data_IF_643595937846
#
_entry.id   IF_643595937846
#
_cell.length_a   1.000
_cell.length_b   1.000
_cell.length_c   1.000
_cell.angle_alpha   90.00
_cell.angle_beta   90.00
_cell.angle_gamma   90.00
#
_symmetry.space_group_name_H-M   'P 1'
#
loop_
_entity.id
_entity.type
_entity.pdbx_description
1 polymer ?
#
# COMPACT_ATOMS: atom_id res chain seq x y z
N UNK A 1 30.26 25.63 29.02
CA UNK A 1 30.96 24.30 29.07
C UNK A 1 29.88 23.88 28.85
N UNK A 2 29.61 23.00 27.42
CA UNK A 2 28.70 22.50 27.02
C UNK A 2 28.36 21.10 27.16
N UNK A 3 26.77 21.02 27.55
CA UNK A 3 26.29 19.53 28.04
C UNK A 3 27.17 18.48 26.89
N UNK A 4 28.14 17.64 27.78
CA UNK A 4 28.30 16.58 26.98
C UNK A 4 27.06 15.32 26.44
N UNK A 5 27.31 15.75 25.15
CA UNK A 5 26.43 14.39 25.18
C UNK A 5 27.02 12.92 25.24
N UNK A 6 26.04 12.60 25.78
CA UNK A 6 26.39 10.80 26.27
C UNK A 6 26.91 10.22 24.47
N UNK A 7 27.40 9.73 24.79
CA UNK A 7 27.73 8.46 23.28
C UNK A 7 26.44 7.81 23.50
N UNK A 8 25.57 7.79 22.45
CA UNK A 8 24.75 7.61 21.86
C UNK A 8 25.00 6.28 21.50
N UNK A 9 24.35 5.11 22.34
CA UNK A 9 25.09 3.56 21.90
C UNK A 9 25.08 3.65 20.03
N UNK A 10 26.03 2.76 19.50
CA UNK A 10 26.08 2.70 18.48
C UNK A 10 24.33 2.05 17.59
N UNK A 11 24.30 2.52 16.80
CA UNK A 11 23.05 2.13 15.73
C UNK A 11 23.41 0.47 15.70
N UNK A 12 22.08 -0.51 15.93
CA UNK A 12 22.44 -1.93 15.45
C UNK A 12 22.84 -1.82 13.94
N UNK A 13 23.54 -3.38 14.08
CA UNK A 13 24.15 -3.22 12.42
C UNK A 13 24.31 -4.76 12.70
N UNK A 14 23.27 -5.52 11.83
CA UNK A 14 23.37 -7.16 11.24
C UNK A 14 24.10 -7.59 10.96
N UNK A 15 25.18 -7.05 10.10
CA UNK A 15 26.26 -7.42 9.00
C UNK A 15 27.24 -6.60 8.92
N UNK A 16 28.51 -7.06 10.10
CA UNK A 16 29.82 -5.85 10.10
C UNK A 16 29.99 -5.12 8.78
N UNK A 17 30.51 -3.90 8.60
CA UNK A 17 30.43 -3.56 7.16
C UNK A 17 29.22 -2.85 6.29
N UNK A 18 28.05 -3.25 6.52
CA UNK A 18 27.28 -2.85 5.79
C UNK A 18 27.09 -1.45 6.44
N UNK A 19 27.04 -0.57 6.10
CA UNK A 19 27.29 0.63 6.47
C UNK A 19 25.72 1.28 6.58
N UNK A 20 25.04 0.76 5.47
CA UNK A 20 23.59 1.16 5.68
C UNK A 20 22.60 0.42 5.79
N UNK A 21 23.17 -0.77 6.84
CA UNK A 21 22.58 -1.82 6.98
C UNK A 21 20.95 -2.71 5.86
N UNK A 22 21.43 -2.59 4.86
CA UNK A 22 20.63 -2.96 3.96
C UNK A 22 20.13 -3.93 3.70
N UNK A 23 21.54 -5.75 4.61
CA UNK A 23 21.06 -6.54 4.73
C UNK A 23 19.53 -6.92 5.52
N UNK A 24 19.72 -6.34 6.63
CA UNK A 24 18.53 -5.68 7.84
C UNK A 24 17.13 -5.57 7.31
N UNK A 25 16.92 -4.76 6.47
CA UNK A 25 16.00 -4.05 5.24
C UNK A 25 15.62 -4.96 4.61
N UNK A 26 16.55 -5.97 3.84
CA UNK A 26 16.24 -7.43 2.67
C UNK A 26 15.54 -8.32 3.99
N UNK A 27 16.45 -8.49 4.94
CA UNK A 27 15.88 -9.44 5.74
C UNK A 27 14.10 -9.42 6.20
N UNK A 28 13.76 -8.11 6.81
CA UNK A 28 12.53 -7.68 6.70
C UNK A 28 11.43 -7.36 6.06
N UNK A 29 11.90 -7.45 4.50
CA UNK A 29 11.23 -7.36 3.55
C UNK A 29 11.33 -8.99 2.94
N UNK A 30 11.63 -9.85 3.53
CA UNK A 30 11.85 -11.23 2.96
C UNK A 30 10.49 -11.80 4.16
N UNK A 31 10.62 -11.62 5.43
CA UNK A 31 10.32 -11.95 6.52
C UNK A 31 8.39 -11.41 6.07
N UNK A 32 8.15 -9.69 5.82
CA UNK A 32 7.07 -9.42 5.44
C UNK A 32 6.25 -10.16 4.38
N UNK A 33 7.10 -10.50 3.33
CA UNK A 33 6.62 -11.19 1.90
C UNK A 33 6.27 -12.85 2.48
N UNK A 34 7.34 -13.47 3.50
CA UNK A 34 6.77 -14.35 3.70
C UNK A 34 5.42 -14.69 4.89
N UNK A 35 5.22 -13.56 5.50
CA UNK A 35 4.13 -13.68 6.15
C UNK A 35 2.37 -13.41 5.32
N UNK A 36 2.60 -12.53 3.96
CA UNK A 36 1.77 -12.45 3.15
C UNK A 36 1.78 -13.85 2.71
N UNK A 37 2.82 -14.33 2.26
CA UNK A 37 2.58 -15.73 1.66
C UNK A 37 1.48 -17.24 2.78
N UNK A 38 1.53 -17.01 3.98
CA UNK A 38 1.12 -18.22 4.51
C UNK A 38 -0.57 -17.33 4.58
N UNK A 39 -1.06 -19.14 4.12
CA UNK A 39 -3.46 -19.36 4.15
C UNK A 39 -3.35 -18.96 5.28
N UNK A 40 -4.89 -17.99 5.73
CA UNK A 40 -5.43 -17.44 6.66
C UNK A 40 -5.69 -18.39 7.54
N UNK A 41 -5.99 -19.57 7.60
CA UNK A 41 -6.11 -20.50 8.48
C UNK A 41 -4.35 -20.47 9.67
N UNK A 42 -3.44 -20.60 9.02
CA UNK A 42 -2.02 -20.60 9.60
C UNK A 42 -1.63 -19.08 9.98
N UNK A 43 -2.49 -18.17 9.43
CA UNK A 43 -2.13 -16.72 9.95
C UNK A 43 -3.59 -16.86 11.47
N UNK A 44 -4.44 -17.03 11.36
CA UNK A 44 -5.64 -16.83 12.57
C UNK A 44 -4.24 -18.03 13.65
N UNK A 45 -4.21 -19.31 13.31
CA UNK A 45 -3.97 -20.16 14.62
C UNK A 45 -1.98 -19.20 15.17
N UNK A 46 -1.58 -18.15 14.16
CA UNK A 46 -0.82 -17.51 15.06
C UNK A 46 -1.06 -16.24 16.02
N UNK A 47 -2.63 -16.20 16.18
CA UNK A 47 -3.03 -15.04 16.71
C UNK A 47 -3.26 -14.02 15.66
N UNK A 48 -2.78 -13.83 14.41
CA UNK A 48 -2.68 -12.68 13.34
C UNK A 48 -4.04 -12.18 13.24
N UNK A 49 -4.12 -10.35 13.49
CA UNK A 49 -5.57 -10.33 13.03
C UNK A 49 -6.51 -10.34 11.72
N UNK A 50 -7.17 -10.67 11.39
CA UNK A 50 -7.93 -10.98 10.10
C UNK A 50 -7.59 -9.71 8.90
N UNK A 51 -7.58 -8.62 9.28
CA UNK A 51 -7.31 -7.49 8.80
C UNK A 51 -5.02 -7.87 8.20
N UNK A 52 -4.70 -8.22 8.88
CA UNK A 52 -3.17 -8.62 8.91
C UNK A 52 -2.83 -8.87 6.99
N UNK A 53 -3.02 -10.04 6.63
CA UNK A 53 -2.89 -10.22 5.04
C UNK A 53 -3.39 -9.03 3.74
N UNK A 54 -4.60 -8.00 4.75
CA UNK A 54 -4.98 -7.18 3.41
C UNK A 54 -3.93 -5.94 3.76
N UNK A 55 -3.18 -5.58 4.82
CA UNK A 55 -2.02 -4.57 4.93
C UNK A 55 -0.77 -5.32 4.86
N UNK A 56 -0.24 -6.33 4.85
CA UNK A 56 0.61 -6.92 4.26
C UNK A 56 0.82 -6.76 2.55
N UNK A 57 -0.40 -6.55 1.82
CA UNK A 57 -0.80 -5.87 0.86
C UNK A 57 -0.66 -4.35 0.39
N UNK A 58 -0.67 -3.04 1.30
CA UNK A 58 -0.73 -2.32 1.03
C UNK A 58 0.86 -1.74 0.98
N UNK A 59 1.48 -1.33 0.22
CA UNK A 59 2.93 -0.44 0.37
C UNK A 59 3.07 0.90 1.52
N UNK A 60 2.24 0.92 1.73
CA UNK A 60 2.12 2.02 3.03
C UNK A 60 2.38 1.07 4.32
N UNK A 61 1.55 -0.20 4.92
CA UNK A 61 1.93 -0.96 5.56
C UNK A 61 3.90 -1.12 5.62
N UNK A 62 4.15 -1.64 4.91
CA UNK A 62 5.43 -1.88 4.60
C UNK A 62 6.61 -0.73 4.86
N UNK A 63 6.23 0.73 4.61
CA UNK A 63 6.91 2.06 4.47
C UNK A 63 6.53 2.59 6.22
N UNK A 64 5.59 2.18 6.89
CA UNK A 64 5.43 2.19 8.20
C UNK A 64 5.87 1.12 9.48
N UNK A 65 6.45 0.11 8.19
CA UNK A 65 7.06 -0.73 9.10
C UNK A 65 8.64 -0.35 9.33
N UNK A 66 9.21 -0.32 7.87
CA UNK A 66 10.57 0.35 7.76
C UNK A 66 10.75 1.64 8.78
N UNK A 67 9.78 2.28 8.99
CA UNK A 67 9.67 3.64 9.84
C UNK A 67 10.31 3.27 11.17
N UNK A 68 9.27 2.30 11.77
CA UNK A 68 9.05 1.62 13.01
C UNK A 68 10.18 1.08 13.53
N UNK A 69 10.72 0.21 12.58
CA UNK A 69 11.83 -0.40 12.73
C UNK A 69 13.75 0.47 12.83
N UNK A 70 13.30 1.69 12.30
CA UNK A 70 14.06 2.57 12.17
C UNK A 70 14.45 3.32 13.10
N UNK A 71 13.23 3.50 14.12
CA UNK A 71 13.11 4.15 15.17
C UNK A 71 13.46 3.11 16.39
N UNK A 72 12.92 1.85 16.48
CA UNK A 72 13.56 1.37 17.67
C UNK A 72 14.67 0.46 17.13
N UNK A 73 15.27 0.56 16.36
CA UNK A 73 16.87 -0.13 15.92
C UNK A 73 17.82 1.40 15.68
N UNK A 74 17.33 2.11 15.64
CA UNK A 74 17.89 3.77 15.53
C UNK A 74 19.22 3.52 14.39
N UNK A 75 18.35 3.38 13.35
CA UNK A 75 18.77 3.08 12.08
C UNK A 75 18.94 4.70 11.11
N UNK A 76 19.35 5.84 11.83
CA UNK A 76 19.30 7.07 11.33
C UNK A 76 19.77 7.19 9.86
N UNK A 77 20.75 6.52 9.33
CA UNK A 77 21.23 6.49 8.49
C UNK A 77 20.21 5.94 6.91
N UNK A 78 18.70 5.29 7.34
CA UNK A 78 17.64 5.09 6.68
C UNK A 78 17.10 6.23 6.12
N UNK A 79 17.17 7.57 6.97
CA UNK A 79 16.72 8.60 6.73
C UNK A 79 16.47 8.97 5.37
N UNK A 80 17.25 9.34 4.64
CA UNK A 80 17.61 9.67 3.36
C UNK A 80 16.46 8.63 2.15
N UNK A 81 16.26 7.18 2.69
CA UNK A 81 15.95 6.48 1.81
C UNK A 81 14.38 6.37 2.01
N UNK A 82 14.32 6.45 3.39
CA UNK A 82 12.96 6.47 4.03
C UNK A 82 12.16 7.43 3.47
N UNK A 83 12.78 8.94 3.39
CA UNK A 83 12.11 10.22 3.21
C UNK A 83 11.66 9.80 1.36
N UNK A 84 12.44 9.91 1.00
CA UNK A 84 12.24 9.24 -0.92
C UNK A 84 11.09 8.52 -1.22
N UNK A 85 11.14 7.14 -0.33
CA UNK A 85 9.94 6.16 -0.92
C UNK A 85 8.40 6.66 0.45
N UNK A 86 8.82 7.75 1.54
CA UNK A 86 7.51 8.49 1.82
C UNK A 86 6.89 9.79 1.54
N UNK A 87 7.91 10.21 0.66
CA UNK A 87 7.54 10.95 -0.82
C UNK A 87 7.03 10.95 -1.51
N UNK A 88 6.78 9.22 -2.51
CA UNK A 88 7.09 9.05 -3.52
C UNK A 88 5.17 8.79 -2.92
N UNK A 89 5.37 8.01 -1.89
CA UNK A 89 4.06 7.38 -0.93
C UNK A 89 2.82 8.56 -0.91
N UNK A 90 3.38 9.66 -0.35
CA UNK A 90 2.62 10.96 0.19
C UNK A 90 2.06 11.37 -1.33
N UNK A 91 2.93 11.78 -2.53
CA UNK A 91 2.52 12.19 -3.85
C UNK A 91 1.32 11.56 -4.49
N UNK A 92 2.02 9.89 -4.40
CA UNK A 92 1.00 8.97 -5.10
C UNK A 92 -0.38 9.34 -4.05
N UNK A 93 -0.67 8.56 -3.46
CA UNK A 93 -2.04 8.99 -2.57
C UNK A 93 -2.82 9.95 -2.16
N UNK A 94 -2.33 11.20 -2.27
CA UNK A 94 -3.00 12.45 -2.25
C UNK A 94 -3.15 12.75 -3.82
N UNK A 95 -2.47 12.11 -5.01
CA UNK A 95 -3.18 12.31 -6.23
C UNK A 95 -4.15 11.17 -6.87
N UNK A 96 -4.31 9.68 -6.07
CA UNK A 96 -4.78 9.03 -6.51
C UNK A 96 -6.03 9.29 -6.16
N UNK A 97 -6.45 10.02 -4.52
CA UNK A 97 -7.46 9.88 -4.22
C UNK A 97 -7.85 11.66 -3.92
N UNK A 98 -7.63 12.00 -4.89
CA UNK A 98 -7.92 13.45 -5.15
C UNK A 98 -9.55 13.52 -5.31
N UNK A 99 -9.95 14.83 -5.37
CA UNK A 99 -11.99 14.56 -5.87
C UNK A 99 -12.39 13.81 -4.44
N UNK A 100 -12.02 13.55 -3.67
CA UNK A 100 -13.08 12.90 -2.69
C UNK A 100 -12.91 11.28 -2.72
N UNK A 101 -12.41 10.85 -3.80
CA UNK A 101 -12.20 9.82 -3.93
C UNK A 101 -11.91 8.92 -2.75
N UNK A 102 -11.26 9.64 -1.76
CA UNK A 102 -10.44 9.06 -0.37
C UNK A 102 -11.59 8.32 0.45
N UNK A 103 -13.04 9.15 0.24
CA UNK A 103 -14.35 8.12 0.47
C UNK A 103 -14.35 6.62 0.32
N UNK A 104 -14.18 6.11 -1.22
CA UNK A 104 -14.43 5.11 -1.67
C UNK A 104 -12.86 4.00 -0.47
N UNK A 105 -12.69 4.51 -0.17
CA UNK A 105 -11.47 3.92 0.84
C UNK A 105 -11.88 3.83 1.77
N UNK A 106 -12.67 4.76 2.66
CA UNK A 106 -13.81 4.77 3.95
C UNK A 106 -14.72 3.31 3.68
N UNK A 107 -15.48 3.46 2.51
CA UNK A 107 -16.30 2.32 1.94
C UNK A 107 -15.89 1.23 2.36
N UNK A 108 -14.30 1.30 1.95
CA UNK A 108 -14.01 -0.52 1.55
C UNK A 108 -13.94 -0.81 3.01
N UNK A 109 -12.67 0.28 3.78
CA UNK A 109 -12.47 0.15 5.45
C UNK A 109 -13.57 -0.71 6.04
N UNK A 110 -15.25 -0.04 6.04
CA UNK A 110 -16.27 -0.19 6.27
C UNK A 110 -16.87 -1.67 5.50
N UNK A 111 -16.73 -2.12 4.43
CA UNK A 111 -16.82 -3.54 4.09
C UNK A 111 -16.22 -4.62 4.70
N UNK A 112 -14.96 -4.07 5.20
CA UNK A 112 -14.11 -4.86 5.62
C UNK A 112 -14.61 -4.89 7.33
N UNK A 113 -15.61 -4.52 8.08
CA UNK A 113 -15.75 -5.06 9.22
C UNK A 113 -15.49 -3.65 10.00
N UNK A 114 -14.69 -2.56 9.92
CA UNK A 114 -14.14 -1.75 10.32
C UNK A 114 -15.31 -0.67 10.30
N UNK A 115 -15.58 0.17 10.93
CA UNK A 115 -16.21 2.18 10.72
C UNK A 115 -15.08 2.51 11.91
N UNK A 116 -14.42 3.41 10.66
CA UNK A 116 -14.46 4.70 10.71
C UNK A 116 -15.00 5.65 10.67
N UNK A 117 -15.01 6.88 11.80
CA UNK A 117 -15.54 8.40 11.01
C UNK A 117 -15.09 8.94 10.23
N UNK A 118 -15.55 10.14 9.86
CA UNK A 118 -14.66 10.77 8.36
C UNK A 118 -13.54 11.43 8.98
N UNK A 119 -13.62 12.05 10.28
CA UNK A 119 -12.52 12.58 11.20
C UNK A 119 -11.48 11.31 11.48
N UNK A 120 -11.16 10.29 12.08
CA UNK A 120 -10.69 9.33 12.30
C UNK A 120 -10.42 8.71 11.05
N UNK A 121 -11.05 8.49 9.90
CA UNK A 121 -10.51 8.38 8.59
C UNK A 121 -9.04 9.09 8.30
N UNK A 122 -9.51 10.86 8.25
CA UNK A 122 -8.70 11.90 7.90
C UNK A 122 -7.17 11.79 8.73
N UNK A 123 -7.47 11.79 9.82
CA UNK A 123 -6.23 11.94 11.17
C UNK A 123 -5.16 10.96 10.62
N UNK A 124 -6.16 9.24 10.58
CA UNK A 124 -5.12 7.91 10.52
C UNK A 124 -4.51 8.18 8.73
N UNK A 125 -4.88 9.01 7.97
CA UNK A 125 -4.81 9.19 6.84
C UNK A 125 -3.45 10.32 6.58
N UNK A 126 -3.47 11.07 7.07
CA UNK A 126 -2.52 12.09 7.44
C UNK A 126 -1.28 11.60 8.67
N UNK A 127 -1.33 10.85 9.22
CA UNK A 127 -0.38 10.03 10.30
C UNK A 127 0.35 9.08 9.37
N UNK A 128 -0.70 8.19 8.60
CA UNK A 128 0.08 7.48 7.41
C UNK A 128 0.69 7.85 6.64
N UNK A 129 0.32 9.15 5.60
CA UNK A 129 0.71 9.41 4.39
C UNK A 129 1.34 10.78 4.83
N UNK A 130 1.20 12.06 5.07
CA UNK A 130 1.52 12.96 5.47
C UNK A 130 2.86 13.00 6.39
N UNK A 131 2.38 12.85 7.99
CA UNK A 131 3.15 12.76 8.70
C UNK A 131 4.93 12.12 8.06
N UNK A 132 4.82 11.67 7.97
CA UNK A 132 6.43 10.55 8.05
C UNK A 132 7.14 11.33 6.89
N UNK A 133 7.04 11.88 5.75
CA UNK A 133 7.74 12.38 4.89
C UNK A 133 8.14 13.99 5.52
N UNK A 134 7.04 14.38 6.11
CA UNK A 134 7.56 15.63 6.51
C UNK A 134 7.93 15.90 8.16
N UNK A 135 8.42 14.79 9.08
CA UNK A 135 9.46 14.23 9.87
C UNK A 135 10.54 14.15 9.49
N UNK A 136 10.78 13.49 8.40
CA UNK A 136 11.60 13.16 7.95
C UNK A 136 12.88 14.33 7.17
N UNK A 137 12.12 14.51 6.54
CA UNK A 137 12.29 15.93 5.75
C UNK A 137 12.88 17.05 6.39
N UNK A 138 11.72 17.97 7.53
CA UNK A 138 12.13 18.45 8.78
C UNK A 138 13.95 17.62 9.57
N UNK A 139 13.77 16.30 9.71
CA UNK A 139 15.12 16.00 10.06
C UNK A 139 16.70 16.17 9.62
N UNK A 140 16.16 16.10 8.09
CA UNK A 140 17.11 15.93 7.47
C UNK A 140 17.76 17.19 6.98
N UNK A 141 16.33 18.39 6.53
CA UNK A 141 17.13 19.43 6.65
C UNK A 141 18.07 20.21 8.01
N UNK A 142 17.22 19.93 8.98
CA UNK A 142 17.61 20.13 10.11
C UNK A 142 19.49 19.88 10.61
N UNK A 143 19.75 18.80 10.08
CA UNK A 143 20.88 17.75 10.27
C UNK A 143 21.63 18.49 9.23
N UNK A 144 21.29 19.29 7.81
CA UNK A 144 22.15 19.25 6.52
C UNK A 144 22.30 18.18 6.31
N UNK A 145 21.87 17.07 6.04
CA UNK A 145 21.86 16.06 5.85
C UNK A 145 21.50 16.13 4.26
N UNK A 146 22.45 15.57 3.03
CA UNK A 146 21.99 16.08 1.68
C UNK A 146 20.94 14.58 1.18
N UNK A 147 20.49 14.12 0.22
CA UNK A 147 20.22 12.93 0.16
C UNK A 147 20.65 12.48 -1.09
N UNK A 148 21.57 11.73 -1.39
CA UNK A 148 22.14 10.81 -2.57
C UNK A 148 21.31 10.72 -3.85
N UNK A 149 20.96 11.12 -4.68
CA UNK A 149 20.08 10.59 -6.00
C UNK A 149 19.42 8.91 -6.05
N UNK A 150 20.65 7.99 -5.81
CA UNK A 150 20.82 6.33 -5.56
C UNK A 150 19.92 5.81 -5.39
N UNK A 151 19.17 7.08 -3.77
CA UNK A 151 18.17 6.50 -2.82
C UNK A 151 16.68 6.73 -3.75
N UNK A 152 16.65 7.02 -4.83
CA UNK A 152 15.51 7.29 -5.62
C UNK A 152 15.41 5.62 -6.45
N UNK A 153 16.93 5.02 -6.94
CA UNK A 153 16.67 3.75 -7.21
C UNK A 153 16.57 2.88 -6.47
N UNK A 154 17.25 3.03 -5.40
CA UNK A 154 16.90 1.82 -4.12
C UNK A 154 15.52 1.91 -4.37
N UNK A 155 14.58 2.83 -3.91
CA UNK A 155 13.27 3.01 -3.93
C UNK A 155 12.66 2.44 -4.96
N UNK A 156 12.42 2.70 -6.02
CA UNK A 156 12.13 1.99 -7.38
C UNK A 156 12.60 0.54 -7.16
N UNK A 157 13.70 -0.05 -6.93
CA UNK A 157 13.90 -1.48 -6.64
C UNK A 157 13.10 -2.03 -6.00
N UNK A 158 12.86 -1.65 -4.32
CA UNK A 158 12.02 -1.78 -3.48
C UNK A 158 10.50 -1.71 -4.01
N UNK A 159 9.92 -0.43 -4.85
CA UNK A 159 8.14 -0.65 -4.87
C UNK A 159 8.14 -1.71 -6.28
N UNK A 160 9.52 -1.81 -7.10
CA UNK A 160 9.35 -3.13 -8.38
C UNK A 160 9.15 -3.90 -7.60
N UNK A 161 9.62 -4.28 -6.64
CA UNK A 161 9.95 -5.76 -5.96
C UNK A 161 8.07 -6.09 -5.10
N UNK A 162 7.81 -4.69 -4.58
CA UNK A 162 6.48 -4.85 -3.76
C UNK A 162 5.90 -5.28 -5.02
N UNK A 163 5.55 -4.22 -6.24
CA UNK A 163 4.67 -4.33 -7.29
C UNK A 163 4.29 -6.01 -7.71
N UNK A 164 5.60 -6.51 -7.57
CA UNK A 164 5.51 -7.99 -8.29
C UNK A 164 4.77 -8.93 -7.13
N UNK A 165 5.43 -8.49 -5.88
CA UNK A 165 4.82 -9.28 -4.76
C UNK A 165 3.30 -9.62 -4.64
N UNK A 166 2.73 -8.00 -4.70
CA UNK A 166 1.25 -7.27 -4.51
C UNK A 166 0.08 -8.06 -5.01
N UNK A 167 0.73 -8.67 -6.30
CA UNK A 167 -0.49 -9.08 -7.11
C UNK A 167 0.07 -10.02 -8.11
N UNK A 168 0.13 -10.68 -8.28
CA UNK A 168 0.95 -11.97 -9.67
C UNK A 168 -0.20 -11.76 -10.73
N UNK A 169 -1.22 -10.59 -10.73
CA UNK A 169 -1.84 -10.05 -11.67
C UNK A 169 -2.17 -9.01 -12.19
N UNK A 170 -1.32 -8.19 -11.07
CA UNK A 170 -1.13 -6.54 -11.25
C UNK A 170 -2.53 -5.86 -10.52
N UNK A 171 -3.63 -6.84 -10.48
CA UNK A 171 -4.57 -5.64 -9.86
C UNK A 171 -4.63 -4.97 -8.69
N UNK A 172 -4.14 -3.84 -8.32
CA UNK A 172 -3.81 -2.58 -7.13
C UNK A 172 -5.35 -2.15 -6.93
N UNK A 173 -6.56 -2.12 -7.83
CA UNK A 173 -7.74 -2.18 -7.35
C UNK A 173 -8.16 -2.87 -6.59
N UNK A 174 -7.88 -4.38 -6.80
CA UNK A 174 -8.21 -5.25 -5.20
C UNK A 174 -8.04 -4.87 -3.97
N UNK A 175 -6.84 -4.06 -4.08
CA UNK A 175 -5.64 -3.95 -2.89
C UNK A 175 -6.53 -2.77 -2.47
N UNK A 176 -6.53 -1.80 -3.24
CA UNK A 176 -6.87 -0.42 -2.94
C UNK A 176 -8.52 -0.65 -3.52
N UNK A 177 -9.13 0.57 -3.87
CA UNK A 177 -10.60 0.73 -4.79
C UNK A 177 -9.88 1.41 -6.26
N UNK A 178 -10.93 1.25 -7.22
CA UNK A 178 -10.71 1.99 -8.55
C UNK A 178 -10.26 3.59 -8.20
N UNK A 179 -9.35 3.50 -8.57
CA UNK A 179 -8.65 4.88 -8.64
C UNK A 179 -7.85 5.24 -9.96
N UNK A 180 -7.06 6.55 -10.22
CA UNK A 180 -6.22 6.47 -11.33
C UNK A 180 -5.09 6.60 -11.08
N UNK A 181 -4.68 4.83 -11.52
CA UNK A 181 -3.54 3.94 -10.80
C UNK A 181 -2.50 4.86 -11.45
N UNK A 182 -2.22 5.47 -12.80
CA UNK A 182 -1.22 5.90 -13.90
C UNK A 182 -0.90 7.56 -13.14
N UNK A 183 -1.92 8.18 -13.02
CA UNK A 183 -1.38 9.05 -12.63
C UNK A 183 -1.05 9.19 -10.64
N UNK A 184 -1.92 8.41 -9.93
CA UNK A 184 -1.06 7.87 -8.66
C UNK A 184 0.30 7.48 -9.03
N UNK A 185 0.88 6.40 -9.91
CA UNK A 185 2.11 6.00 -10.26
C UNK A 185 2.90 7.02 -10.83
N UNK A 186 2.24 8.12 -11.78
CA UNK A 186 3.36 9.30 -11.94
C UNK A 186 3.67 10.42 -11.08
N UNK A 187 2.83 10.85 -9.80
CA UNK A 187 3.07 11.26 -8.93
C UNK A 187 4.12 10.89 -8.27
N UNK A 188 4.19 9.63 -7.91
CA UNK A 188 4.86 8.29 -7.11
C UNK A 188 6.24 9.02 -7.99
N UNK A 189 6.66 8.32 -8.87
CA UNK A 189 8.33 8.88 -9.92
C UNK A 189 8.31 10.33 -9.47
N UNK A 190 7.54 11.21 -9.90
CA UNK A 190 7.80 13.11 -9.34
C UNK A 190 8.02 12.81 -8.05
N UNK A 191 7.25 12.61 -6.90
CA UNK A 191 8.08 12.32 -5.52
C UNK A 191 9.18 11.79 -4.98
N UNK A 192 9.39 10.91 -5.92
CA UNK A 192 10.96 10.16 -5.51
C UNK A 192 12.13 10.66 -6.40
N UNK A 193 12.11 11.55 -7.41
CA UNK A 193 12.86 12.07 -8.21
C UNK A 193 13.24 13.63 -8.10
N UNK A 194 12.09 14.15 -7.67
CA UNK A 194 12.17 15.42 -6.48
C UNK A 194 12.34 15.67 -5.43
N UNK A 195 12.74 14.39 -4.83
CA UNK A 195 12.61 14.62 -2.93
C UNK A 195 14.30 15.03 -2.87
N UNK A 196 15.69 14.53 -3.23
CA UNK A 196 16.83 15.13 -3.36
C UNK A 196 16.86 16.41 -3.92
N UNK A 197 16.72 16.97 -5.10
CA UNK A 197 16.63 18.13 -4.95
C UNK A 197 15.79 19.25 -4.34
N UNK A 198 15.04 18.64 -3.56
CA UNK A 198 14.02 19.66 -3.20
C UNK A 198 14.78 19.71 -0.96
N UNK A 199 15.50 18.52 -1.07
CA UNK A 199 16.29 18.31 0.08
C UNK A 199 17.14 19.78 -0.40
N UNK A 200 17.82 19.35 -0.77
CA UNK A 200 19.14 20.36 -0.84
C UNK A 200 18.74 21.64 -1.57
N UNK A 201 17.64 21.77 -1.92
CA UNK A 201 16.85 23.29 -2.63
C UNK A 201 16.68 24.19 -0.95
N UNK A 202 16.17 23.62 0.17
CA UNK A 202 15.91 23.57 1.87
C UNK A 202 16.57 23.93 2.47
N UNK A 203 17.80 23.04 2.28
CA UNK A 203 19.41 23.55 3.24
C UNK A 203 19.84 24.37 3.34
N UNK A 204 20.56 24.33 1.43
CA UNK A 204 20.56 25.80 1.85
C UNK A 204 19.61 26.69 1.56
N UNK A 205 18.67 26.53 1.58
CA UNK A 205 17.79 28.12 1.75
C UNK A 205 17.24 28.74 0.53
N UNK A 206 17.13 27.65 -0.73
CA UNK A 206 17.51 28.77 -1.79
C UNK A 206 15.38 28.49 -2.13
N UNK A 207 14.71 29.90 -1.71
CA UNK A 207 13.63 29.74 -2.02
C UNK A 207 13.11 29.60 -3.80
N UNK A 208 14.02 30.09 -4.23
CA UNK A 208 13.50 29.93 -5.77
C UNK A 208 13.28 28.49 -6.31
N UNK A 209 14.39 27.70 -6.17
CA UNK A 209 14.29 25.81 -6.14
C UNK A 209 13.70 25.43 -5.27
N UNK A 210 13.15 25.81 -4.33
CA UNK A 210 12.59 25.14 -3.30
C UNK A 210 10.85 25.56 -3.86
N UNK A 211 10.28 26.26 -4.21
CA UNK A 211 9.13 26.82 -5.18
C UNK A 211 9.20 26.19 -6.57
N UNK A 212 9.93 26.07 -7.14
CA UNK A 212 10.05 25.11 -8.26
C UNK A 212 9.51 23.74 -8.35
N UNK A 213 10.36 22.95 -6.98
CA UNK A 213 10.38 21.98 -6.75
C UNK A 213 9.17 21.41 -6.61
N UNK A 214 8.59 22.22 -5.44
CA UNK A 214 7.02 22.12 -5.09
C UNK A 214 5.88 22.19 -5.55
N UNK A 215 6.14 23.44 -6.85
CA UNK A 215 5.29 23.28 -8.22
C UNK A 215 5.27 22.03 -9.17
N UNK A 216 6.58 21.43 -9.14
CA UNK A 216 6.72 20.29 -9.72
C UNK A 216 6.31 19.25 -9.14
N UNK A 217 6.42 18.61 -8.13
CA UNK A 217 5.31 17.65 -7.21
C UNK A 217 4.23 18.35 -6.88
N UNK A 218 3.47 19.51 -7.76
CA UNK A 218 2.07 19.37 -7.14
C UNK A 218 1.48 19.41 -8.53
N UNK A 219 1.96 19.61 -9.89
CA UNK A 219 1.64 19.28 -11.02
C UNK A 219 0.44 18.15 -10.96
N UNK A 220 0.70 16.76 -10.76
CA UNK A 220 0.28 15.52 -10.89
C UNK A 220 -0.80 15.90 -9.71
N UNK A 221 -0.73 16.43 -8.69
CA UNK A 221 -2.15 16.71 -8.20
C UNK A 221 -3.35 16.92 -8.28
N UNK A 222 -2.94 18.30 -9.07
CA UNK A 222 -3.70 19.49 -10.28
C UNK A 222 -4.11 18.78 -11.44
N UNK A 223 -3.46 18.01 -12.31
CA UNK A 223 -4.08 17.40 -13.42
C UNK A 223 -4.96 16.27 -13.01
N UNK A 224 -4.91 15.76 -11.85
CA UNK A 224 -6.06 14.83 -10.92
C UNK A 224 -7.09 15.32 -10.49
N UNK A 225 -6.86 16.76 -9.31
CA UNK A 225 -8.16 17.08 -8.91
C UNK A 225 -8.62 18.43 -9.78
N UNK A 226 -8.21 18.95 -11.02
CA UNK A 226 -9.13 19.56 -11.80
C UNK A 226 -9.98 18.59 -13.27
N UNK A 227 -9.77 17.12 -12.57
CA UNK A 227 -10.81 16.06 -14.07
C UNK A 227 -11.92 16.19 -13.61
N UNK A 228 -12.64 16.75 -14.35
CA UNK A 228 -14.42 17.17 -14.25
C UNK A 228 -14.84 15.32 -14.29
N UNK A 229 -13.89 14.34 -15.27
CA UNK A 229 -14.33 13.34 -15.29
C UNK A 229 -14.25 12.03 -14.47
N UNK A 230 -13.28 12.59 -13.39
CA UNK A 230 -12.73 11.73 -12.34
C UNK A 230 -13.55 10.60 -12.09
N UNK A 231 -14.52 12.01 -11.63
CA UNK A 231 -15.61 11.18 -9.88
C UNK A 231 -16.35 10.00 -10.31
N UNK A 232 -16.96 10.50 -12.01
CA UNK A 232 -17.45 9.81 -13.01
C UNK A 232 -16.96 8.32 -13.43
N UNK A 233 -15.38 8.65 -13.66
CA UNK A 233 -15.32 7.24 -14.03
C UNK A 233 -14.76 6.22 -13.12
N UNK A 234 -14.14 6.59 -11.55
CA UNK A 234 -14.18 6.02 -10.71
C UNK A 234 -15.05 5.98 -9.70
N UNK A 235 -16.25 6.16 -9.72
CA UNK A 235 -17.35 5.88 -9.03
C UNK A 235 -17.59 4.16 -7.90
N UNK A 236 -17.23 4.56 -7.10
CA UNK A 236 -17.09 3.21 -6.03
C UNK A 236 -18.33 2.13 -6.26
N UNK A 237 -19.68 3.14 -6.61
CA UNK A 237 -20.84 2.18 -6.41
C UNK A 237 -20.89 1.57 -7.70
N UNK A 238 -20.29 2.20 -8.92
CA UNK A 238 -20.03 2.00 -10.52
C UNK A 238 -19.09 0.52 -10.53
N UNK A 239 -18.28 0.67 -9.52
CA UNK A 239 -17.15 -0.37 -9.59
C UNK A 239 -17.49 -1.49 -9.28
N UNK A 240 -18.26 -1.32 -7.85
CA UNK A 240 -18.72 -2.72 -7.44
C UNK A 240 -19.80 -3.42 -8.31
N UNK A 241 -20.61 -2.66 -8.89
CA UNK A 241 -21.70 -2.60 -9.58
C UNK A 241 -20.94 -3.76 -11.13
N UNK A 242 -19.96 -3.06 -11.90
CA UNK A 242 -19.15 -4.14 -12.46
C UNK A 242 -18.30 -5.04 -12.14
N UNK A 243 -18.08 -5.19 -10.59
CA UNK A 243 -17.14 -6.36 -10.23
C UNK A 243 -18.20 -7.62 -10.37
N UNK A 244 -19.51 -7.00 -9.62
CA UNK A 244 -20.41 -8.10 -9.22
C UNK A 244 -20.95 -8.17 -10.49
N UNK A 245 -21.14 -7.57 -11.90
CA UNK A 245 -21.40 -8.63 -12.92
C UNK A 245 -20.22 -9.42 -13.67
N UNK A 246 -18.94 -9.17 -13.68
CA UNK A 246 -17.87 -9.77 -14.27
C UNK A 246 -18.07 -11.39 -13.20
N UNK A 247 -18.55 -11.43 -11.85
CA UNK A 247 -18.38 -12.78 -11.17
C UNK A 247 -19.65 -13.04 -11.80
N UNK A 248 -21.19 -12.19 -12.00
CA UNK A 248 -22.24 -12.84 -12.42
C UNK A 248 -21.86 -13.30 -13.87
N UNK A 249 -21.09 -12.78 -14.66
CA UNK A 249 -20.62 -13.76 -16.41
C UNK A 249 -19.92 -14.37 -16.20
N UNK A 250 -19.34 -14.63 -14.97
CA UNK A 250 -18.01 -15.58 -15.00
C UNK A 250 -18.73 -17.25 -14.68
N UNK A 251 -19.82 -17.09 -13.55
CA UNK A 251 -20.28 -18.03 -12.85
C UNK A 251 -21.08 -18.65 -13.92
N UNK A 252 -21.81 -17.64 -14.73
CA UNK A 252 -22.68 -17.93 -15.89
C UNK A 252 -21.72 -18.81 -17.14
N UNK A 253 -20.94 -18.04 -17.33
CA UNK A 253 -19.90 -19.12 -18.58
C UNK A 253 -19.73 -20.24 -17.68
N UNK A 254 -18.80 -20.42 -16.74
CA UNK A 254 -19.04 -21.46 -16.03
C UNK A 254 -20.22 -22.44 -15.97
N UNK A 255 -21.40 -22.37 -15.89
CA UNK A 255 -23.03 -23.32 -15.62
C UNK A 255 -22.88 -23.33 -17.19
N UNK A 256 -22.75 -22.65 -18.04
CA UNK A 256 -22.85 -22.92 -19.49
C UNK A 256 -21.60 -24.09 -20.17
N UNK A 257 -20.34 -23.93 -19.28
CA UNK A 257 -19.21 -24.89 -20.06
C UNK A 257 -20.11 -25.89 -19.46
N UNK A 258 -20.50 -26.48 -18.25
CA UNK A 258 -20.81 -27.60 -17.73
C UNK A 258 -21.94 -28.23 -17.83
N UNK A 259 -23.06 -27.32 -18.95
CA UNK A 259 -24.18 -27.93 -19.32
C UNK A 259 -23.84 -28.19 -20.39
N UNK A 260 -22.86 -27.31 -21.08
CA UNK A 260 -22.00 -28.04 -22.84
C UNK A 260 -21.42 -29.38 -22.54
N UNK A 261 -20.41 -29.07 -21.44
CA UNK A 261 -19.74 -30.87 -21.49
C UNK A 261 -20.56 -31.94 -20.83
N UNK A 262 -22.05 -31.57 -20.80
CA UNK A 262 -22.98 -32.80 -20.32
C UNK A 262 -23.83 -33.35 -21.53
N UNK A 263 -23.61 -32.60 -22.95
CA UNK A 263 -24.41 -33.58 -23.80
C UNK A 263 -23.43 -34.02 -24.76
N UNK A 264 -22.05 -34.38 -24.25
CA UNK A 264 -20.87 -35.15 -25.23
C UNK A 264 -20.85 -36.06 -24.28
N UNK A 265 -21.31 -37.76 -24.74
CA UNK A 265 -20.65 -39.07 -24.52
C UNK A 265 -21.42 -39.61 -23.15
N UNK A 266 -22.26 -40.03 -23.25
CA UNK A 266 -22.36 -41.57 -22.87
C UNK A 266 -21.46 -42.84 -22.58
N UNK A 267 -20.96 -43.01 -21.37
CA UNK A 267 -20.12 -44.51 -21.37
C UNK A 267 -19.47 -44.37 -19.56
N UNK A 268 -20.01 -45.14 -19.06
CA UNK A 268 -19.67 -45.35 -17.86
C UNK A 268 -18.31 -45.17 -17.28
N UNK A 269 -18.32 -44.38 -15.98
CA UNK A 269 -16.45 -44.39 -15.70
C UNK A 269 -16.70 -42.74 -14.18
N UNK A 270 -17.11 -43.47 -13.11
CA UNK A 270 -16.57 -42.36 -12.08
C UNK A 270 -15.67 -42.04 -11.74
N UNK A 271 -15.27 -40.64 -11.41
CA UNK A 271 -14.57 -39.72 -11.02
C UNK A 271 -14.99 -39.11 -9.59
N UNK A 272 -14.41 -39.79 -8.92
CA UNK A 272 -14.48 -38.97 -7.78
C UNK A 272 -13.98 -37.22 -7.54
N UNK A 273 -14.71 -36.31 -7.27
CA UNK A 273 -14.25 -34.27 -7.64
C UNK A 273 -14.09 -34.27 -6.04
N UNK A 274 -13.15 -34.25 -5.58
CA UNK A 274 -12.83 -33.24 -4.87
C UNK A 274 -13.53 -31.76 -4.50
N UNK A 275 -13.56 -31.34 -3.52
CA UNK A 275 -14.50 -30.44 -2.91
C UNK A 275 -13.80 -29.58 -3.10
N UNK A 276 -13.38 -28.35 -4.01
CA UNK A 276 -12.95 -27.43 -3.92
C UNK A 276 -13.69 -26.07 -3.63
N UNK A 277 -14.46 -25.68 -2.70
CA UNK A 277 -15.34 -24.84 -2.59
C UNK A 277 -14.42 -23.69 -1.74
N UNK A 278 -14.27 -22.42 -2.71
CA UNK A 278 -13.51 -21.27 -2.30
C UNK A 278 -14.02 -20.53 -0.99
N UNK A 279 -13.15 -20.30 -0.35
CA UNK A 279 -13.50 -20.30 1.28
C UNK A 279 -14.42 -18.24 1.19
N UNK A 280 -14.49 -18.21 0.13
CA UNK A 280 -15.43 -17.22 0.18
C UNK A 280 -17.01 -17.44 -0.31
N UNK A 281 -17.81 -18.66 -0.36
CA UNK A 281 -18.72 -19.26 -0.59
C UNK A 281 -19.04 -19.32 1.13
N UNK A 282 -18.24 -20.03 1.79
CA UNK A 282 -18.56 -20.33 2.95
C UNK A 282 -19.17 -19.31 3.88
N UNK A 283 -18.11 -18.36 4.13
CA UNK A 283 -18.13 -16.83 5.21
C UNK A 283 -19.20 -16.24 4.69
N UNK A 284 -19.91 -16.57 2.88
CA UNK A 284 -21.32 -15.78 2.92
C UNK A 284 -21.95 -16.95 3.66
N UNK A 285 -22.08 -17.74 3.48
CA UNK A 285 -23.07 -18.92 4.05
C UNK A 285 -23.17 -18.63 5.49
N UNK A 286 -22.26 -18.75 6.50
CA UNK A 286 -22.63 -18.53 7.59
C UNK A 286 -22.68 -17.18 8.22
N UNK A 287 -22.66 -16.41 7.41
CA UNK A 287 -23.03 -14.66 7.88
C UNK A 287 -24.46 -14.68 7.61
N UNK A 288 -24.97 -15.79 6.70
CA UNK A 288 -26.53 -15.60 6.30
C UNK A 288 -27.29 -16.51 7.28
N UNK A 289 -26.31 -17.70 7.68
CA UNK A 289 -27.10 -18.45 8.91
C UNK A 289 -27.26 -17.78 10.03
N UNK A 290 -26.35 -17.00 10.59
CA UNK A 290 -25.53 -16.15 11.63
C UNK A 290 -26.57 -15.20 12.10
N UNK A 291 -26.70 -14.84 10.85
CA UNK A 291 -28.44 -14.01 10.69
C UNK A 291 -30.20 -14.38 10.80
N UNK A 292 -29.94 -15.41 10.15
CA UNK A 292 -31.52 -16.42 10.29
C UNK A 292 -30.97 -16.65 11.92
N UNK A 293 -30.48 -17.29 12.69
CA UNK A 293 -30.52 -17.04 13.81
C UNK A 293 -30.46 -15.98 15.23
N UNK A 294 -30.54 -14.62 14.50
CA UNK A 294 -30.92 -13.17 15.71
C UNK A 294 -32.16 -12.97 15.01
N UNK A 295 -32.48 -13.85 14.17
CA UNK A 295 -34.06 -12.90 13.83
C UNK A 295 -34.90 -14.00 13.60
N UNK A 296 -35.09 -15.32 14.32
CA UNK A 296 -35.74 -16.67 14.73
C UNK A 296 -36.50 -16.84 16.04
#
# INVERSE_FOLDING_TARGET
>A
EGPSRRPTAPPYQLIPGDRYNFALGVLVAFGLAGLKNLSEDKLKKLGAPPFLKWNLNAYTTWNCALLTLRIILKQQQWDPFLLVNSMGIFLSFRTAFAQGLDENMRKKIRSLGFELSRLEFVLLDHLLHTLPPMLLLAALVQRGTRVHPMNALHVLALTSWFSFRQVASLDVQAVYMPHPFYRGLLAYLVGVFATPPLVDALIVRSRRRVLQWLIVMLIPYLTTKLDPNLLREYNFEAGLARARQQLLSAAAARTAKRIGSGRGSGANGMPRVQSDTPLVLESARRSAEERRNIMG
#
